data_IF_796259739274
#
_entry.id   IF_796259739274
#
_cell.length_a   1.000
_cell.length_b   1.000
_cell.length_c   1.000
_cell.angle_alpha   90.00
_cell.angle_beta   90.00
_cell.angle_gamma   90.00
#
_symmetry.space_group_name_H-M   'P 1'
#
loop_
_entity.id
_entity.type
_entity.pdbx_description
1 polymer ?
#
# COMPACT_ATOMS: atom_id res chain seq x y z
N UNK A 1 11.10 11.05 -16.82
CA UNK A 1 11.67 11.85 -17.91
C UNK A 1 12.46 13.41 -17.96
N UNK A 2 13.56 13.74 -16.98
CA UNK A 2 14.15 14.84 -16.07
C UNK A 2 15.70 15.51 -17.15
N UNK A 3 15.60 16.69 -17.74
CA UNK A 3 17.00 16.50 -18.79
C UNK A 3 17.95 16.79 -17.98
N UNK A 4 19.26 16.45 -18.14
CA UNK A 4 20.70 16.93 -17.57
C UNK A 4 20.64 18.57 -17.10
N UNK A 5 20.72 19.11 -16.48
CA UNK A 5 20.68 20.58 -16.29
C UNK A 5 19.06 21.37 -16.08
N UNK A 6 18.00 20.63 -16.49
CA UNK A 6 16.83 21.74 -16.26
C UNK A 6 16.63 21.70 -14.34
N UNK A 7 16.43 22.49 -14.00
CA UNK A 7 15.70 22.80 -12.48
C UNK A 7 14.98 22.21 -12.08
N UNK A 8 15.02 21.40 -11.38
CA UNK A 8 13.92 20.11 -10.88
C UNK A 8 13.01 21.34 -10.57
N UNK A 9 11.97 20.54 -11.40
CA UNK A 9 10.86 21.87 -10.78
C UNK A 9 10.03 21.86 -9.39
N UNK A 10 9.74 22.15 -8.38
CA UNK A 10 9.34 22.05 -7.37
C UNK A 10 8.84 21.24 -7.15
N UNK A 11 8.92 19.73 -6.53
CA UNK A 11 8.20 19.15 -6.06
C UNK A 11 7.10 18.68 -4.92
N UNK A 12 5.82 19.14 -5.60
CA UNK A 12 4.69 19.46 -5.08
C UNK A 12 4.02 18.26 -4.46
N UNK A 13 5.04 18.04 -2.76
CA UNK A 13 4.78 17.13 -2.20
C UNK A 13 2.91 16.66 -2.26
N UNK A 14 2.12 16.39 -2.64
CA UNK A 14 0.78 15.68 -2.18
C UNK A 14 1.14 14.46 -1.76
N UNK A 15 1.10 14.18 -0.52
CA UNK A 15 1.17 13.43 0.69
C UNK A 15 -0.50 13.26 1.44
N UNK A 16 -0.45 11.58 1.52
CA UNK A 16 -2.07 11.55 2.59
C UNK A 16 -1.18 11.86 4.14
N UNK A 17 -1.86 12.59 4.82
CA UNK A 17 -1.70 12.61 6.24
C UNK A 17 -0.38 13.47 6.70
N UNK A 18 0.19 12.84 7.95
CA UNK A 18 0.99 13.71 8.52
C UNK A 18 2.52 13.28 8.43
N UNK A 19 2.81 12.07 7.85
CA UNK A 19 3.75 11.61 7.50
C UNK A 19 5.10 12.39 6.60
N UNK A 20 4.77 13.59 6.09
CA UNK A 20 5.63 14.50 5.88
C UNK A 20 4.65 16.30 5.90
N UNK A 21 5.77 16.78 6.83
CA UNK A 21 5.29 17.79 7.73
C UNK A 21 5.47 19.30 5.97
N UNK A 22 3.57 19.36 6.06
CA UNK A 22 3.97 20.11 5.14
C UNK A 22 1.69 20.63 4.52
N UNK A 23 1.45 19.26 4.15
CA UNK A 23 0.33 19.56 3.86
C UNK A 23 -0.75 18.08 4.15
N UNK A 24 -1.96 18.38 5.16
CA UNK A 24 -2.91 17.05 4.39
C UNK A 24 -3.58 17.22 2.93
N UNK A 25 -3.49 16.20 2.65
CA UNK A 25 -4.51 15.82 1.53
C UNK A 25 -5.97 15.32 1.22
N UNK A 26 -7.00 16.15 2.06
CA UNK A 26 -8.38 16.05 2.26
C UNK A 26 -9.13 15.80 1.02
N UNK A 27 -10.41 15.27 1.20
CA UNK A 27 -11.62 15.08 -0.13
C UNK A 27 -11.56 16.55 -0.73
N UNK A 28 -11.39 17.44 -0.52
CA UNK A 28 -11.27 19.12 -1.58
C UNK A 28 -10.44 19.25 -2.57
N UNK A 29 -8.82 18.20 -2.23
CA UNK A 29 -7.86 18.39 -2.60
C UNK A 29 -7.94 17.77 -3.62
N UNK A 30 -8.49 16.06 -3.30
CA UNK A 30 -8.86 15.30 -4.31
C UNK A 30 -10.15 15.54 -5.14
N UNK A 31 -11.09 16.67 -4.74
CA UNK A 31 -11.58 16.73 -5.91
C UNK A 31 -11.32 17.76 -6.76
N UNK A 32 -10.77 18.84 -6.61
CA UNK A 32 -9.71 19.75 -7.16
C UNK A 32 -8.89 19.26 -8.06
N UNK A 33 -8.24 17.92 -7.99
CA UNK A 33 -7.39 17.17 -8.95
C UNK A 33 -8.09 16.33 -9.31
N UNK A 34 -9.18 15.91 -9.75
CA UNK A 34 -10.18 15.36 -10.26
C UNK A 34 -10.68 16.58 -11.45
N UNK A 35 -11.01 17.61 -11.14
CA UNK A 35 -11.75 18.50 -11.72
C UNK A 35 -10.96 18.62 -13.29
N UNK A 36 -11.98 18.41 -14.56
CA UNK A 36 -11.12 18.61 -15.85
C UNK A 36 -10.46 17.39 -16.44
N UNK A 37 -10.60 16.03 -15.40
CA UNK A 37 -10.61 14.83 -16.30
C UNK A 37 -11.94 14.14 -15.84
N UNK A 38 -12.25 12.81 -16.74
CA UNK A 38 -13.25 12.23 -16.42
C UNK A 38 -13.18 10.79 -15.66
N UNK A 39 -12.44 11.21 -14.15
CA UNK A 39 -12.15 10.53 -13.09
C UNK A 39 -13.81 10.05 -12.46
N UNK A 40 -14.11 8.92 -12.90
CA UNK A 40 -14.94 7.93 -12.14
C UNK A 40 -14.65 7.38 -10.79
N UNK A 41 -13.56 7.24 -10.57
CA UNK A 41 -13.29 6.67 -9.31
C UNK A 41 -11.80 6.95 -9.03
N UNK A 42 -11.16 6.76 -7.67
CA UNK A 42 -10.03 6.59 -6.97
C UNK A 42 -9.45 5.35 -6.29
N UNK A 43 -8.36 5.09 -6.17
CA UNK A 43 -8.03 4.68 -5.39
C UNK A 43 -6.89 4.55 -4.11
N UNK A 44 -7.07 4.77 -2.95
CA UNK A 44 -6.28 5.18 -2.03
C UNK A 44 -5.35 3.73 -1.85
N UNK A 45 -4.21 4.29 -1.70
CA UNK A 45 -2.88 3.21 -1.39
C UNK A 45 -2.58 4.00 -0.16
N UNK A 46 -1.99 2.69 1.28
CA UNK A 46 -1.58 2.98 2.16
C UNK A 46 -0.48 3.17 1.83
N UNK A 47 0.35 4.37 2.44
CA UNK A 47 1.36 5.24 2.74
C UNK A 47 1.78 5.79 4.38
N UNK A 48 1.70 4.54 5.00
CA UNK A 48 1.79 4.64 6.44
C UNK A 48 1.45 6.14 6.85
N UNK A 49 -0.01 6.84 7.17
CA UNK A 49 -0.17 7.84 7.73
C UNK A 49 -1.18 7.48 8.34
N UNK A 50 -1.46 8.53 9.76
CA UNK A 50 -2.21 7.96 11.22
C UNK A 50 -2.65 6.91 11.53
N UNK A 51 -1.32 6.12 11.46
CA UNK A 51 -1.15 5.14 12.06
C UNK A 51 -1.20 5.11 13.99
N UNK A 52 -1.92 4.28 14.61
CA UNK A 52 -1.95 4.59 16.18
C UNK A 52 -0.82 3.97 16.55
N UNK A 53 -0.19 5.38 17.58
CA UNK A 53 0.87 4.83 18.56
C UNK A 53 2.00 4.96 17.28
N UNK A 54 2.08 5.41 16.20
CA UNK A 54 3.21 5.70 15.09
C UNK A 54 3.95 4.41 15.01
N UNK A 55 4.93 4.81 14.26
CA UNK A 55 5.96 3.85 13.67
C UNK A 55 7.32 3.24 14.39
N UNK A 56 7.23 1.88 14.84
CA UNK A 56 7.50 0.54 13.56
C UNK A 56 5.79 -0.01 14.79
N UNK A 57 5.65 -0.63 13.54
CA UNK A 57 3.85 -1.25 13.89
C UNK A 57 4.50 -2.75 14.28
N UNK A 58 4.10 -2.99 15.52
CA UNK A 58 4.02 -4.20 16.14
C UNK A 58 2.90 -5.08 16.10
N UNK A 59 1.55 -4.68 15.83
CA UNK A 59 0.14 -4.73 16.05
C UNK A 59 0.07 -4.39 14.40
N UNK A 60 -0.80 -5.41 14.00
CA UNK A 60 -1.52 -4.93 12.45
C UNK A 60 -2.76 -3.78 12.62
N UNK A 61 -3.78 -4.24 13.90
CA UNK A 61 -4.59 -3.21 14.18
C UNK A 61 -4.29 -2.09 14.27
N UNK A 62 -3.26 -1.66 14.22
CA UNK A 62 -2.90 -0.14 14.23
C UNK A 62 -3.03 0.74 12.36
N UNK A 63 -2.67 -0.45 11.89
CA UNK A 63 -2.99 0.49 10.41
C UNK A 63 -4.43 0.37 9.98
N UNK A 64 -5.18 -0.29 10.90
CA UNK A 64 -7.18 0.44 10.62
C UNK A 64 -7.51 1.75 11.11
N UNK A 65 -6.21 2.11 11.69
CA UNK A 65 -6.51 4.10 12.33
C UNK A 65 -6.09 4.71 10.41
N UNK A 66 -5.30 4.22 9.74
CA UNK A 66 -5.15 4.76 8.43
C UNK A 66 -7.08 4.48 7.87
N UNK A 67 -6.88 2.86 7.29
CA UNK A 67 -8.14 3.11 6.84
C UNK A 67 -9.39 3.67 7.26
N UNK A 68 -9.72 3.89 8.76
CA UNK A 68 -10.80 4.78 9.29
C UNK A 68 -10.85 6.25 8.63
N UNK A 69 -9.82 6.86 8.39
CA UNK A 69 -8.71 7.97 8.37
C UNK A 69 -9.50 8.71 6.75
N UNK A 70 -8.79 7.70 5.82
CA UNK A 70 -9.13 7.49 4.74
C UNK A 70 -10.65 7.38 4.20
N UNK A 71 -10.57 6.08 5.06
CA UNK A 71 -12.78 5.84 4.84
C UNK A 71 -13.49 7.48 5.58
N UNK A 72 -13.33 8.60 6.07
CA UNK A 72 -13.97 9.93 6.51
C UNK A 72 -13.45 11.05 5.46
N UNK A 73 -12.22 10.04 4.43
CA UNK A 73 -12.12 11.23 2.98
C UNK A 73 -13.03 10.90 2.22
N UNK A 74 -13.33 9.37 2.02
CA UNK A 74 -14.38 8.74 0.96
C UNK A 74 -15.42 9.04 1.55
N UNK A 75 -16.18 9.18 2.52
CA UNK A 75 -17.65 9.29 3.18
C UNK A 75 -17.72 11.08 2.66
N UNK A 76 -16.67 11.69 2.63
CA UNK A 76 -17.02 13.12 2.11
C UNK A 76 -16.92 13.62 0.53
N UNK A 77 -16.13 12.63 -0.15
CA UNK A 77 -15.54 12.85 -1.69
C UNK A 77 -16.35 12.82 -2.46
N UNK A 78 -16.99 13.65 -3.21
CA UNK A 78 -17.60 14.12 -4.35
C UNK A 78 -17.38 12.85 -5.35
N UNK A 79 -16.18 12.25 -5.45
CA UNK A 79 -15.20 10.95 -6.06
C UNK A 79 -15.04 9.81 -5.49
N UNK A 80 -15.70 8.56 -6.36
CA UNK A 80 -15.59 7.27 -5.47
C UNK A 80 -14.31 6.99 -4.89
N UNK A 81 -14.08 6.79 -3.66
CA UNK A 81 -12.68 6.18 -3.33
C UNK A 81 -12.54 5.44 -2.94
N UNK A 82 -11.83 3.93 -3.01
CA UNK A 82 -11.51 2.66 -2.84
C UNK A 82 -10.19 3.04 -1.88
N UNK A 83 -10.28 1.99 -1.13
CA UNK A 83 -9.52 1.15 0.14
C UNK A 83 -8.26 -0.02 0.30
N UNK A 84 -7.00 0.57 -0.43
CA UNK A 84 -6.04 -0.56 -0.22
C UNK A 84 -5.34 -0.14 1.17
N UNK A 85 -5.39 -1.13 1.96
CA UNK A 85 -5.03 -1.45 3.44
C UNK A 85 -3.78 -1.54 3.62
N UNK A 86 -3.06 -1.48 4.59
CA UNK A 86 -1.52 -2.32 4.58
C UNK A 86 -1.96 -2.90 5.88
N UNK A 87 -1.64 -4.35 5.50
CA UNK A 87 -1.35 -5.91 6.40
C UNK A 87 0.03 -6.53 5.94
N UNK A 88 0.42 -6.67 7.20
CA UNK A 88 2.05 -7.68 6.80
C UNK A 88 1.45 -8.63 7.01
N UNK A 89 1.30 -9.39 5.98
CA UNK A 89 1.39 -11.01 5.24
C UNK A 89 2.42 -11.97 6.27
N UNK A 90 3.55 -11.24 6.52
CA UNK A 90 4.61 -12.05 7.13
C UNK A 90 4.08 -13.19 8.64
N UNK A 91 3.27 -11.84 9.10
CA UNK A 91 2.46 -12.68 10.14
C UNK A 91 2.14 -14.10 9.97
N UNK A 92 1.28 -14.10 9.08
CA UNK A 92 1.02 -14.97 8.40
C UNK A 92 -1.09 -14.64 8.24
N UNK A 93 -1.51 -16.20 8.15
CA UNK A 93 -2.78 -15.88 7.62
C UNK A 93 -3.63 -15.77 9.02
N UNK A 94 -3.17 -16.61 10.03
CA UNK A 94 -4.28 -15.92 11.49
C UNK A 94 -4.17 -14.43 12.13
N UNK A 95 -3.29 -14.06 11.38
CA UNK A 95 -3.21 -12.53 12.11
C UNK A 95 -3.72 -11.74 11.22
N UNK A 96 -3.42 -12.32 10.03
CA UNK A 96 -3.98 -11.21 8.61
C UNK A 96 -5.80 -11.47 8.55
N UNK A 97 -5.78 -12.41 9.05
CA UNK A 97 -7.73 -12.94 8.78
C UNK A 97 -8.16 -11.62 10.25
N UNK A 98 -7.19 -11.94 11.53
CA UNK A 98 -8.02 -10.81 12.47
C UNK A 98 -7.45 -9.20 12.16
N UNK A 99 -6.63 -8.84 11.37
CA UNK A 99 -6.15 -7.51 10.84
C UNK A 99 -7.20 -7.24 9.66
N UNK A 100 -7.47 -7.94 9.08
CA UNK A 100 -8.61 -7.97 7.71
C UNK A 100 -9.96 -7.08 8.57
N UNK A 101 -10.08 -8.20 9.49
CA UNK A 101 -11.79 -8.09 10.17
C UNK A 101 -11.59 -6.48 11.33
N UNK A 102 -10.57 -5.99 11.92
CA UNK A 102 -10.19 -4.87 12.32
C UNK A 102 -10.37 -3.53 10.79
N UNK A 103 -9.96 -3.80 10.00
CA UNK A 103 -9.91 -2.89 8.79
C UNK A 103 -11.43 -2.54 7.94
N UNK A 104 -12.40 -3.83 8.25
CA UNK A 104 -14.01 -3.94 7.67
C UNK A 104 -14.49 -2.97 8.71
N UNK A 105 -14.28 -2.98 9.99
CA UNK A 105 -15.36 -2.58 11.02
C UNK A 105 -14.96 -0.85 10.48
N UNK A 106 -13.89 -0.68 10.04
CA UNK A 106 -13.74 0.74 10.31
C UNK A 106 -13.29 1.66 8.34
N UNK A 107 -13.29 0.55 7.54
CA UNK A 107 -13.96 1.32 6.15
C UNK A 107 -14.36 0.39 5.51
N UNK A 108 -15.55 0.52 5.06
CA UNK A 108 -16.47 0.26 3.99
C UNK A 108 -15.96 0.10 2.63
N UNK A 109 -14.83 0.82 2.50
CA UNK A 109 -14.22 0.83 1.33
C UNK A 109 -13.60 0.25 1.02
N UNK A 110 -12.73 -0.52 1.77
CA UNK A 110 -12.09 -1.60 1.62
C UNK A 110 -11.80 -2.77 0.20
N UNK A 111 -11.03 -2.19 -0.59
CA UNK A 111 -11.09 -3.67 -2.18
C UNK A 111 -9.29 -4.42 -1.89
N UNK A 112 -8.86 -3.89 -0.92
CA UNK A 112 -7.09 -4.48 -1.60
C UNK A 112 -6.38 -4.76 -0.06
N UNK A 113 -5.12 -4.99 -0.23
CA UNK A 113 -4.15 -5.50 1.02
C UNK A 113 -2.76 -4.96 0.08
N UNK A 114 -2.04 -3.81 0.69
CA UNK A 114 -0.76 -3.91 0.26
C UNK A 114 0.26 -4.16 1.64
N UNK A 115 1.44 -4.95 0.40
CA UNK A 115 2.66 -5.44 1.53
C UNK A 115 3.49 -5.04 0.01
N UNK A 116 4.69 -4.32 0.69
CA UNK A 116 6.24 -3.91 0.06
C UNK A 116 6.78 -5.31 0.01
N UNK A 117 7.10 -5.83 -1.51
CA UNK A 117 8.54 -6.36 -1.91
C UNK A 117 9.67 -5.88 -1.94
N UNK A 118 10.08 -4.50 -2.21
CA UNK A 118 11.21 -3.67 -2.08
C UNK A 118 11.79 -4.54 -0.94
N UNK A 119 13.20 -4.81 -1.47
CA UNK A 119 14.31 -4.86 -0.92
C UNK A 119 15.90 -5.12 -1.61
N UNK A 120 17.09 -5.00 -0.97
CA UNK A 120 18.20 -4.59 -1.62
C UNK A 120 19.39 -4.97 -0.67
N UNK A 121 20.59 -6.03 -1.05
CA UNK A 121 21.51 -6.57 -0.20
C UNK A 121 22.08 -5.29 0.35
N UNK A 122 22.58 -4.43 -0.50
CA UNK A 122 23.60 -3.51 -0.50
C UNK A 122 23.06 -2.08 0.13
N UNK A 123 21.53 -2.08 0.34
CA UNK A 123 20.79 -0.76 0.71
C UNK A 123 19.54 -1.01 1.76
N UNK A 124 19.80 -1.70 2.79
CA UNK A 124 18.64 -2.37 3.63
C UNK A 124 17.85 -1.06 4.09
N UNK A 125 18.45 0.37 4.08
CA UNK A 125 17.36 1.39 4.59
C UNK A 125 15.99 1.72 3.23
N UNK A 126 16.08 0.95 2.45
CA UNK A 126 14.75 0.65 1.20
C UNK A 126 13.97 -0.58 1.95
N UNK A 127 14.69 -1.54 2.44
CA UNK A 127 13.88 -2.73 3.33
C UNK A 127 13.00 -2.17 5.09
N UNK A 128 11.94 -1.93 4.91
CA UNK A 128 11.07 -1.46 5.74
C UNK A 128 10.84 -3.20 6.75
N UNK A 129 11.89 -3.45 7.42
CA UNK A 129 11.73 -4.58 7.84
C UNK A 129 11.04 -4.53 9.10
N UNK A 130 10.38 -3.78 9.43
CA UNK A 130 9.20 -3.71 10.82
C UNK A 130 7.83 -3.48 9.98
N UNK A 131 7.75 -3.38 8.95
CA UNK A 131 6.62 -3.36 8.17
C UNK A 131 6.08 -5.04 7.47
N UNK A 132 7.03 -5.64 7.81
CA UNK A 132 7.17 -6.89 7.29
C UNK A 132 7.76 -7.11 6.18
N UNK A 133 8.16 -6.09 5.45
CA UNK A 133 9.05 -6.27 3.50
C UNK A 133 10.35 -6.29 4.40
N UNK A 134 10.64 -7.88 4.28
CA UNK A 134 11.91 -8.37 4.20
C UNK A 134 12.31 -8.96 3.33
N UNK A 135 13.54 -9.17 2.73
CA UNK A 135 13.86 -9.85 1.57
C UNK A 135 13.47 -11.49 1.59
N UNK A 136 12.89 -11.93 0.20
CA UNK A 136 12.42 -12.83 -0.23
C UNK A 136 10.91 -13.18 0.79
N UNK A 137 10.27 -12.52 1.36
CA UNK A 137 9.18 -12.82 2.22
C UNK A 137 8.29 -13.21 1.56
N UNK A 138 7.90 -13.43 0.35
CA UNK A 138 6.93 -14.28 -0.22
C UNK A 138 6.88 -15.18 -0.92
N UNK A 139 8.19 -16.05 -0.62
CA UNK A 139 8.80 -17.49 -0.37
C UNK A 139 8.56 -18.37 0.39
N UNK A 140 7.79 -17.36 1.53
CA UNK A 140 7.36 -18.39 2.84
C UNK A 140 6.05 -18.63 2.90
N UNK A 141 5.75 -19.94 3.26
CA UNK A 141 4.47 -20.46 3.58
C UNK A 141 3.77 -19.84 4.17
N UNK A 142 3.84 -19.28 5.17
CA UNK A 142 2.80 -18.06 5.71
C UNK A 142 2.68 -16.68 5.21
N UNK A 143 3.40 -16.21 4.14
CA UNK A 143 3.29 -15.43 3.36
C UNK A 143 1.72 -15.60 2.56
N UNK A 144 2.06 -16.75 1.52
CA UNK A 144 1.55 -17.75 0.82
C UNK A 144 0.07 -18.00 1.51
N UNK A 145 0.28 -18.48 2.69
CA UNK A 145 -1.53 -18.65 3.58
C UNK A 145 -2.23 -17.47 3.49
N UNK A 146 -1.48 -16.25 3.79
CA UNK A 146 -1.98 -15.35 4.07
C UNK A 146 -2.59 -14.71 2.83
N UNK A 147 -1.86 -14.39 1.55
CA UNK A 147 -2.34 -14.00 0.17
C UNK A 147 -3.57 -15.06 -0.02
N UNK A 148 -3.80 -16.41 0.35
CA UNK A 148 -4.89 -17.18 0.40
C UNK A 148 -6.01 -16.51 0.99
N UNK A 149 -5.91 -16.22 2.19
CA UNK A 149 -6.80 -15.32 3.26
C UNK A 149 -7.85 -13.89 1.74
N UNK A 150 -6.65 -13.24 1.17
CA UNK A 150 -7.16 -11.95 0.53
C UNK A 150 -7.70 -12.79 -0.52
N UNK A 151 -7.51 -13.73 -1.34
CA UNK A 151 -8.70 -14.39 -2.52
C UNK A 151 -9.96 -14.93 -1.85
N UNK A 152 -9.85 -15.41 -0.63
CA UNK A 152 -11.22 -16.28 -0.20
C UNK A 152 -11.73 -14.86 0.39
N UNK A 153 -11.54 -13.69 0.38
CA UNK A 153 -12.06 -12.16 0.77
C UNK A 153 -12.35 -11.63 -0.31
N UNK A 154 -11.72 -11.76 -1.83
CA UNK A 154 -11.99 -11.12 -2.91
C UNK A 154 -11.55 -9.93 -2.78
N UNK A 155 -10.08 -9.71 -2.14
CA UNK A 155 -9.65 -8.28 -2.07
C UNK A 155 -7.99 -8.78 -2.94
N UNK A 156 -7.54 -7.73 -3.68
CA UNK A 156 -6.52 -7.22 -4.39
C UNK A 156 -5.25 -7.66 -3.29
N UNK A 157 -4.01 -8.03 -3.86
CA UNK A 157 -2.75 -7.90 -3.41
C UNK A 157 -2.14 -6.66 -4.08
N UNK A 158 -1.70 -5.70 -3.83
CA UNK A 158 -0.69 -4.40 -4.16
C UNK A 158 0.54 -4.63 -3.51
N UNK A 159 1.58 -4.59 -4.47
CA UNK A 159 2.55 -4.19 -4.03
C UNK A 159 3.56 -3.03 -4.94
N UNK A 160 4.65 -2.79 -4.07
CA UNK A 160 5.65 -1.47 -4.54
C UNK A 160 6.96 -2.21 -4.06
N UNK A 161 7.32 -2.59 -5.65
CA UNK A 161 8.92 -3.67 -5.46
C UNK A 161 10.16 -2.78 -6.57
N UNK A 162 11.21 -3.24 -6.70
CA UNK A 162 12.11 -2.83 -7.21
C UNK A 162 12.24 -3.63 -8.62
N UNK A 163 12.35 -3.45 -9.60
CA UNK A 163 12.66 -4.23 -11.19
C UNK A 163 13.35 -5.57 -10.81
N UNK A 164 14.59 -5.79 -9.78
CA UNK A 164 15.32 -6.87 -9.76
C UNK A 164 14.37 -7.26 -8.58
N UNK A 165 13.53 -7.18 -7.67
CA UNK A 165 12.44 -7.91 -6.55
C UNK A 165 11.71 -8.96 -8.07
N UNK A 166 11.33 -8.95 -9.56
CA UNK A 166 10.20 -9.04 -10.11
C UNK A 166 9.97 -10.24 -9.95
N UNK A 167 11.18 -11.08 -10.19
CA UNK A 167 11.18 -12.55 -10.13
C UNK A 167 10.13 -13.19 -8.82
N UNK A 168 10.76 -12.32 -8.09
CA UNK A 168 10.12 -13.00 -6.73
C UNK A 168 8.11 -12.83 -6.90
N UNK A 169 7.91 -11.25 -7.16
CA UNK A 169 6.60 -11.54 -7.35
C UNK A 169 6.14 -12.56 -8.37
N UNK A 170 6.33 -12.29 -9.84
CA UNK A 170 6.25 -13.66 -10.59
C UNK A 170 6.47 -14.98 -9.93
N UNK A 171 6.58 -15.50 -8.84
CA UNK A 171 7.17 -16.58 -8.81
C UNK A 171 5.99 -17.08 -7.34
N UNK A 172 5.81 -15.50 -6.81
CA UNK A 172 4.23 -15.29 -5.75
C UNK A 172 3.24 -15.26 -6.72
N UNK A 173 3.12 -14.94 -8.20
CA UNK A 173 1.73 -15.06 -8.55
C UNK A 173 1.50 -16.54 -9.13
N UNK A 174 2.29 -17.18 -9.46
CA UNK A 174 2.31 -18.91 -9.50
C UNK A 174 1.53 -19.29 -9.08
N UNK A 175 2.26 -18.91 -7.76
CA UNK A 175 2.13 -19.69 -6.38
C UNK A 175 0.78 -19.67 -5.50
N UNK A 176 0.03 -18.25 -5.99
CA UNK A 176 -1.01 -17.89 -5.48
C UNK A 176 -1.89 -17.29 -6.64
N UNK A 177 -2.53 -17.89 -7.85
CA UNK A 177 -3.45 -18.08 -8.64
C UNK A 177 -4.37 -17.35 -8.45
N UNK A 178 -4.59 -17.65 -7.65
CA UNK A 178 -6.29 -17.02 -6.87
C UNK A 178 -6.60 -15.90 -6.19
N UNK A 179 -5.40 -14.96 -6.07
CA UNK A 179 -5.40 -13.78 -5.52
C UNK A 179 -4.77 -12.65 -6.77
N UNK A 180 -6.02 -12.05 -6.71
CA UNK A 180 -5.61 -10.16 -8.04
C UNK A 180 -4.11 -10.03 -7.15
N UNK A 181 -3.40 -10.04 -8.36
CA UNK A 181 -2.11 -9.28 -7.77
C UNK A 181 -1.73 -7.83 -8.33
N UNK A 182 -1.23 -6.74 -7.89
CA UNK A 182 -1.35 -5.37 -8.60
C UNK A 182 0.54 -5.10 -8.43
N UNK A 183 1.16 -4.96 -9.50
CA UNK A 183 2.24 -4.59 -9.64
C UNK A 183 2.41 -3.05 -9.79
N UNK A 184 2.89 -2.48 -8.48
CA UNK A 184 3.27 -0.76 -8.47
C UNK A 184 3.85 -0.47 -9.21
N UNK A 185 3.46 0.59 -9.93
CA UNK A 185 4.80 1.65 -10.84
C UNK A 185 5.65 0.53 -11.86
N UNK A 186 5.22 -0.39 -12.20
CA UNK A 186 5.98 -1.62 -13.01
C UNK A 186 7.10 -2.11 -12.80
N UNK A 187 7.39 -2.12 -11.47
CA UNK A 187 8.34 -2.38 -10.70
C UNK A 187 9.42 -1.57 -10.61
N UNK A 188 9.16 -0.56 -9.59
CA UNK A 188 10.69 1.02 -9.92
C UNK A 188 11.29 0.84 -10.15
N UNK A 189 12.17 1.39 -10.58
CA UNK A 189 13.08 1.53 -11.56
C UNK A 189 14.68 2.21 -10.53
N UNK A 190 15.37 1.42 -9.88
CA UNK A 190 16.31 1.09 -9.42
C UNK A 190 17.23 1.85 -10.33
N UNK A 191 17.87 3.59 -9.66
CA UNK A 191 18.88 4.16 -10.54
C UNK A 191 19.76 4.02 -9.17
N UNK A 192 20.97 3.86 -9.46
CA UNK A 192 22.61 4.03 -8.91
C UNK A 192 22.80 5.70 -8.84
#
# INVERSE_FOLDING_TARGET
FQKKGEPVPPFVYHSFGSRQAGHAYPHEQLKKDATGNRVVGTVFLECNTEYEGGWPMQDQARSAAESKWVQGIADKSDVPLAIVAHLDLFQGRDSVARGLEDHRKVAGNLVGVRHALAWHDGHPIYSRIHDGQIAKVSEQQGFRDAMAVLAEQGLSFDTWLFHENLQELIDLAKACPKTQIVCDHVGTRWVR
#
